data_IF_227189850395
#
_entry.id   IF_227189850395
#
_cell.length_a   1.000
_cell.length_b   1.000
_cell.length_c   1.000
_cell.angle_alpha   90.00
_cell.angle_beta   90.00
_cell.angle_gamma   90.00
#
_symmetry.space_group_name_H-M   'P 1'
#
loop_
_entity.id
_entity.type
_entity.pdbx_description
1 polymer ?
#
# COMPACT_ATOMS: atom_id res chain seq x y z
N UNK A 1 49.81 -35.73 -14.74
CA UNK A 1 50.07 -34.38 -14.97
C UNK A 1 49.26 -33.87 -15.94
N UNK A 2 48.06 -33.66 -15.91
CA UNK A 2 47.55 -32.24 -15.01
C UNK A 2 49.03 -30.78 -15.97
N UNK A 3 48.57 -29.76 -16.16
CA UNK A 3 46.91 -29.20 -16.51
C UNK A 3 47.41 -28.20 -17.32
N UNK A 4 46.50 -27.26 -18.12
CA UNK A 4 44.75 -27.03 -17.77
C UNK A 4 44.28 -26.00 -19.59
N UNK A 5 43.00 -26.33 -19.31
CA UNK A 5 42.26 -25.35 -20.72
C UNK A 5 41.09 -25.11 -19.74
N UNK A 6 41.20 -23.49 -19.51
CA UNK A 6 40.32 -22.30 -18.92
C UNK A 6 38.74 -22.05 -19.59
N UNK A 7 37.68 -22.66 -19.04
CA UNK A 7 36.47 -22.40 -19.41
C UNK A 7 36.32 -21.22 -18.94
N UNK A 8 35.77 -20.07 -19.72
CA UNK A 8 35.27 -18.66 -19.60
C UNK A 8 33.54 -18.87 -18.60
N UNK A 9 33.31 -19.52 -17.70
CA UNK A 9 31.77 -19.47 -17.59
C UNK A 9 31.65 -17.85 -16.40
N UNK A 10 30.64 -17.03 -17.35
CA UNK A 10 29.52 -16.15 -17.02
C UNK A 10 28.80 -16.51 -15.69
N UNK A 11 28.72 -16.02 -15.02
CA UNK A 11 28.21 -15.97 -13.81
C UNK A 11 26.69 -16.24 -14.09
N UNK A 12 25.79 -16.92 -14.01
CA UNK A 12 24.34 -16.71 -14.51
C UNK A 12 23.64 -15.66 -13.55
N UNK A 13 22.73 -14.95 -14.31
CA UNK A 13 22.16 -13.04 -13.91
C UNK A 13 21.18 -13.56 -12.79
N UNK A 14 21.59 -13.94 -11.76
CA UNK A 14 20.42 -13.50 -10.47
C UNK A 14 19.16 -14.44 -10.31
N UNK A 15 18.96 -15.50 -10.40
CA UNK A 15 17.82 -16.38 -10.07
C UNK A 15 16.89 -15.84 -8.92
N UNK A 16 15.78 -15.86 -9.15
CA UNK A 16 15.13 -15.33 -7.91
C UNK A 16 15.28 -16.39 -7.00
N UNK A 17 15.60 -15.51 -5.78
CA UNK A 17 15.27 -16.37 -4.94
C UNK A 17 13.78 -16.63 -4.19
N UNK A 18 13.26 -17.78 -4.46
CA UNK A 18 11.67 -18.00 -4.08
C UNK A 18 11.87 -19.35 -3.22
N UNK A 19 12.58 -18.87 -2.46
CA UNK A 19 13.13 -20.03 -1.26
C UNK A 19 13.13 -19.21 0.26
N UNK A 20 12.18 -18.58 0.90
CA UNK A 20 11.69 -17.82 1.49
C UNK A 20 10.54 -18.58 2.66
N UNK A 21 9.82 -19.79 2.41
CA UNK A 21 9.17 -20.40 3.69
C UNK A 21 10.11 -20.03 4.70
N UNK A 22 10.18 -19.35 5.26
CA UNK A 22 10.52 -18.90 6.62
C UNK A 22 9.84 -19.43 7.84
N UNK A 23 9.65 -20.73 9.19
CA UNK A 23 9.12 -21.11 9.85
C UNK A 23 8.51 -19.93 10.39
N UNK A 24 7.81 -19.21 10.17
CA UNK A 24 7.37 -18.16 11.01
C UNK A 24 6.06 -18.85 11.50
N UNK A 25 4.99 -18.06 12.61
CA UNK A 25 3.74 -18.40 12.94
C UNK A 25 2.75 -18.53 11.61
N UNK A 26 1.98 -19.25 11.84
CA UNK A 26 1.22 -19.84 10.96
C UNK A 26 0.03 -18.78 10.06
N UNK A 27 0.34 -18.85 9.07
CA UNK A 27 -0.65 -17.87 8.52
C UNK A 27 -2.37 -17.87 9.10
N UNK A 28 -2.80 -16.54 9.17
CA UNK A 28 -4.42 -16.51 9.26
C UNK A 28 -5.05 -15.84 8.43
N UNK A 29 -6.13 -16.49 8.52
CA UNK A 29 -7.27 -15.91 7.35
C UNK A 29 -7.27 -14.50 8.11
N UNK A 30 -7.89 -13.45 6.90
CA UNK A 30 -8.70 -11.61 7.12
C UNK A 30 -10.06 -12.41 7.63
N UNK A 31 -10.39 -11.91 8.51
CA UNK A 31 -11.89 -11.96 8.58
C UNK A 31 -12.93 -11.25 7.96
N UNK A 32 -12.14 -9.77 7.09
CA UNK A 32 -12.52 -8.93 6.46
C UNK A 32 -12.77 -9.51 4.84
N UNK A 33 -11.18 -9.49 4.59
CA UNK A 33 -11.20 -10.00 2.92
C UNK A 33 -11.00 -11.49 2.96
N UNK A 34 -11.94 -11.95 2.41
CA UNK A 34 -11.92 -13.23 2.52
C UNK A 34 -12.59 -14.04 1.19
N UNK A 35 -13.09 -13.59 0.36
CA UNK A 35 -13.86 -13.66 -0.99
C UNK A 35 -14.15 -15.06 -1.42
N UNK A 36 -15.54 -15.95 -1.41
CA UNK A 36 -16.11 -17.25 -1.41
C UNK A 36 -15.86 -17.03 -3.38
N UNK A 37 -16.18 -16.55 -4.33
CA UNK A 37 -15.46 -16.12 -5.48
C UNK A 37 -13.70 -16.11 -5.68
N UNK A 38 -13.25 -16.05 -4.84
CA UNK A 38 -12.01 -15.31 -4.67
C UNK A 38 -10.64 -16.55 -5.13
N UNK A 39 -9.89 -16.07 -6.53
CA UNK A 39 -9.07 -17.23 -7.12
C UNK A 39 -7.85 -16.74 -7.29
N UNK A 40 -7.07 -15.79 -6.12
CA UNK A 40 -5.55 -15.68 -5.71
C UNK A 40 -5.85 -15.12 -3.96
N UNK A 41 -4.74 -16.02 -3.18
CA UNK A 41 -4.45 -15.59 -2.04
C UNK A 41 -3.20 -14.49 -2.07
N UNK A 42 -3.59 -13.70 -1.40
CA UNK A 42 -2.16 -12.49 -1.13
C UNK A 42 -2.30 -13.04 -0.06
N UNK A 43 -0.60 -13.52 0.34
CA UNK A 43 -0.22 -13.44 1.46
C UNK A 43 0.52 -12.05 2.16
N UNK A 44 0.63 -11.18 3.36
CA UNK A 44 1.05 -10.21 3.86
C UNK A 44 1.48 -10.35 5.15
N UNK A 45 3.04 -10.14 5.25
CA UNK A 45 3.15 -10.81 6.89
C UNK A 45 2.45 -12.38 6.97
N UNK A 46 2.10 -12.32 8.63
CA UNK A 46 1.48 -13.60 8.48
C UNK A 46 -0.18 -13.70 8.18
N UNK A 47 -0.82 -12.82 7.08
CA UNK A 47 -1.82 -12.32 6.82
C UNK A 47 -2.57 -12.83 5.74
N UNK A 48 -3.63 -13.77 5.44
CA UNK A 48 -3.96 -14.05 4.06
C UNK A 48 -5.24 -13.60 3.33
N UNK A 49 -4.92 -12.80 2.45
CA UNK A 49 -6.41 -12.09 1.99
C UNK A 49 -6.49 -13.12 0.67
N UNK A 50 -8.33 -13.48 0.60
CA UNK A 50 -8.72 -14.07 -0.58
C UNK A 50 -9.38 -13.57 -1.68
N UNK A 51 -9.10 -13.29 -2.79
CA UNK A 51 -8.88 -12.19 -3.64
C UNK A 51 -9.84 -12.43 -5.34
N UNK A 52 -10.58 -11.72 -6.03
CA UNK A 52 -10.16 -11.61 -7.58
C UNK A 52 -9.03 -11.40 -8.34
N UNK A 53 -8.41 -12.14 -9.26
CA UNK A 53 -7.33 -11.71 -10.04
C UNK A 53 -7.94 -10.38 -10.89
N UNK A 54 -9.35 -10.69 -10.87
CA UNK A 54 -9.95 -9.70 -12.14
C UNK A 54 -9.61 -8.00 -11.43
N UNK A 55 -10.42 -7.68 -10.62
CA UNK A 55 -10.17 -6.33 -9.85
C UNK A 55 -8.71 -6.23 -9.29
N UNK A 56 -7.96 -6.81 -8.89
CA UNK A 56 -6.50 -6.11 -8.71
C UNK A 56 -5.80 -5.96 -9.96
N UNK A 57 -6.24 -6.64 -10.91
CA UNK A 57 -5.30 -6.10 -12.39
C UNK A 57 -6.06 -5.41 -13.07
N UNK A 58 -7.53 -4.97 -12.59
CA UNK A 58 -7.99 -3.70 -13.14
C UNK A 58 -7.71 -2.28 -12.53
N UNK A 59 -7.71 -2.61 -11.23
CA UNK A 59 -6.35 -1.58 -10.26
C UNK A 59 -5.14 -0.98 -10.65
N UNK A 60 -4.74 -2.24 -11.23
CA UNK A 60 -3.26 -2.44 -10.79
C UNK A 60 -2.62 -3.03 -11.91
N UNK A 61 -1.64 -2.61 -12.83
CA UNK A 61 -0.81 -3.06 -13.99
C UNK A 61 -0.03 -4.07 -13.91
N UNK A 62 0.93 -3.53 -12.08
CA UNK A 62 1.76 -4.52 -11.38
C UNK A 62 1.24 -5.83 -11.19
N UNK A 63 -0.42 -6.28 -10.51
CA UNK A 63 -0.93 -7.11 -10.62
C UNK A 63 -1.54 -7.96 -12.41
N UNK A 64 -1.58 -7.51 -12.97
CA UNK A 64 -2.55 -7.52 -13.94
C UNK A 64 -0.80 -8.39 -15.19
N UNK A 65 0.20 -7.91 -15.17
CA UNK A 65 1.27 -7.96 -15.37
C UNK A 65 1.64 -9.20 -14.54
N UNK A 66 1.72 -9.46 -13.26
CA UNK A 66 2.28 -10.56 -12.71
C UNK A 66 1.42 -11.72 -12.95
N UNK A 67 -0.25 -11.75 -12.71
CA UNK A 67 -0.96 -12.76 -13.38
C UNK A 67 -1.06 -13.12 -14.75
N UNK A 68 -0.10 -12.09 -15.86
CA UNK A 68 -0.28 -12.96 -17.31
C UNK A 68 0.80 -13.90 -17.24
N UNK A 69 1.87 -14.13 -16.46
CA UNK A 69 2.99 -15.24 -16.05
C UNK A 69 2.24 -16.73 -15.60
N UNK A 70 2.62 -17.44 -16.43
CA UNK A 70 2.56 -19.04 -16.49
C UNK A 70 2.86 -18.91 -14.76
N UNK A 71 2.26 -19.85 -13.73
CA UNK A 71 1.95 -20.03 -12.44
C UNK A 71 3.50 -21.24 -12.94
N UNK A 72 4.80 -22.04 -12.52
CA UNK A 72 5.71 -22.98 -12.53
C UNK A 72 4.74 -24.07 -11.84
N UNK A 73 4.80 -25.52 -12.26
CA UNK A 73 4.12 -26.71 -12.21
C UNK A 73 3.22 -27.19 -10.44
N UNK A 74 4.75 -26.53 -9.69
CA UNK A 74 4.78 -27.24 -8.00
C UNK A 74 4.58 -25.69 -7.34
N UNK A 75 4.00 -24.73 -7.75
CA UNK A 75 3.82 -23.53 -6.71
C UNK A 75 2.57 -24.17 -6.09
N UNK A 76 2.97 -23.46 -4.63
CA UNK A 76 1.84 -24.16 -3.61
C UNK A 76 0.55 -23.45 -3.72
N UNK A 77 -0.40 -24.18 -4.10
CA UNK A 77 -1.76 -23.99 -3.84
C UNK A 77 -2.41 -24.27 -2.42
N UNK A 78 -3.05 -22.70 -1.84
CA UNK A 78 -4.04 -22.88 -1.15
C UNK A 78 -5.70 -22.86 -1.25
N UNK A 79 -6.49 -23.92 -0.55
CA UNK A 79 -7.80 -24.07 -1.25
C UNK A 79 -7.93 -23.84 -3.30
N UNK A 80 -6.85 -24.59 -3.67
CA UNK A 80 -6.58 -24.56 -5.46
C UNK A 80 -6.85 -22.84 -5.55
N UNK A 81 -6.22 -22.33 -5.07
CA UNK A 81 -5.49 -20.60 -5.38
C UNK A 81 -4.31 -20.79 -5.35
N UNK A 82 -3.73 -19.79 -6.17
CA UNK A 82 -2.03 -19.84 -6.15
C UNK A 82 -1.59 -18.78 -4.76
N UNK A 83 -0.75 -18.80 -4.15
CA UNK A 83 -0.31 -18.04 -3.32
C UNK A 83 0.77 -17.20 -3.52
N UNK A 84 0.43 -15.77 -3.57
CA UNK A 84 1.17 -14.65 -3.93
C UNK A 84 1.71 -13.74 -2.68
N UNK A 85 3.12 -13.97 -2.03
CA UNK A 85 3.76 -12.88 -1.13
C UNK A 85 4.54 -12.19 -1.36
N UNK A 86 3.83 -11.06 -0.74
CA UNK A 86 3.85 -9.77 -0.76
C UNK A 86 4.69 -9.08 0.24
N UNK A 87 6.62 -9.82 0.01
CA UNK A 87 7.40 -9.32 0.54
C UNK A 87 7.54 -7.76 1.45
N UNK A 88 8.01 -7.10 2.51
CA UNK A 88 7.68 -5.89 2.66
C UNK A 88 6.82 -5.15 2.61
N UNK A 89 5.65 -5.83 2.48
CA UNK A 89 4.47 -4.88 2.64
C UNK A 89 3.64 -5.37 4.17
N UNK A 90 3.12 -4.23 4.94
CA UNK A 90 2.15 -4.66 6.14
C UNK A 90 0.80 -5.09 5.52
N UNK A 91 0.31 -5.95 6.30
CA UNK A 91 -0.78 -6.49 6.46
C UNK A 91 -2.34 -5.68 7.06
N UNK A 92 -1.79 -4.57 7.46
CA UNK A 92 -2.51 -3.14 8.35
C UNK A 92 -2.51 -2.35 6.55
N UNK A 93 -1.64 -2.04 6.44
CA UNK A 93 -1.62 -0.96 4.87
C UNK A 93 -2.56 -1.72 4.06
N UNK A 94 -2.79 -2.88 3.95
CA UNK A 94 -3.64 -3.74 3.13
C UNK A 94 -4.69 -4.24 3.21
N UNK A 95 -5.63 -3.95 4.62
CA UNK A 95 -6.86 -3.77 5.11
C UNK A 95 -7.53 -2.46 4.41
N UNK A 96 -6.65 -1.02 4.73
CA UNK A 96 -7.34 0.03 4.43
C UNK A 96 -7.28 0.13 3.05
N UNK A 97 -5.77 -0.86 2.15
CA UNK A 97 -6.56 -0.46 0.26
C UNK A 97 -7.09 -1.24 0.34
N UNK A 98 -7.72 -2.54 0.80
CA UNK A 98 -9.12 -3.39 0.21
C UNK A 98 -10.34 -2.73 0.81
N UNK A 99 -10.49 -2.05 2.11
CA UNK A 99 -11.68 -0.78 2.33
C UNK A 99 -12.35 0.14 1.01
N UNK A 100 -11.14 0.66 0.18
CA UNK A 100 -11.33 1.41 -0.94
C UNK A 100 -11.48 0.76 -1.92
N UNK A 101 -10.99 -0.61 -2.10
CA UNK A 101 -11.36 -1.57 -3.55
C UNK A 101 -12.18 -2.36 -3.33
N UNK A 102 -12.83 -2.82 -2.36
CA UNK A 102 -13.82 -3.66 -2.25
C UNK A 102 -14.69 -2.96 -0.96
N UNK A 103 -15.36 -1.75 -1.10
CA UNK A 103 -16.15 -1.37 -0.38
C UNK A 103 -17.05 -2.05 0.49
N UNK A 104 -17.54 -2.35 1.96
CA UNK A 104 -18.45 -3.10 2.06
C UNK A 104 -19.66 -2.60 2.59
N UNK A 105 -19.67 -1.61 2.15
CA UNK A 105 -21.11 -0.63 2.37
C UNK A 105 -20.56 1.00 1.73
N UNK A 106 -21.67 1.75 1.08
CA UNK A 106 -20.95 2.69 0.09
C UNK A 106 -21.15 4.16 1.18
N UNK A 107 -19.87 4.48 1.42
CA UNK A 107 -19.90 5.44 2.59
C UNK A 107 -19.30 6.59 1.43
N UNK A 108 -20.03 7.65 0.70
CA UNK A 108 -19.63 8.91 -0.06
C UNK A 108 -18.47 9.70 1.00
N UNK A 109 -19.58 9.85 2.29
CA UNK A 109 -18.48 10.90 3.32
C UNK A 109 -17.66 10.63 3.95
N UNK A 110 -17.15 9.27 4.34
CA UNK A 110 -16.18 8.92 5.15
C UNK A 110 -15.09 9.43 4.50
N UNK A 111 -13.87 10.52 5.42
CA UNK A 111 -13.00 11.02 5.42
C UNK A 111 -12.24 10.10 5.67
N UNK A 112 -11.12 9.54 5.23
CA UNK A 112 -10.16 8.61 5.65
C UNK A 112 -9.21 9.90 6.58
N UNK A 113 -8.36 8.57 7.73
CA UNK A 113 -7.50 9.53 8.19
C UNK A 113 -5.98 9.50 7.65
N UNK A 114 -5.18 10.26 8.22
CA UNK A 114 -3.54 10.18 8.06
C UNK A 114 -3.14 8.99 7.71
N UNK A 115 -3.36 7.47 8.76
CA UNK A 115 -2.66 6.37 8.96
C UNK A 115 -3.36 5.80 7.71
N UNK A 116 -4.87 5.31 7.37
CA UNK A 116 -5.46 4.91 6.31
C UNK A 116 -4.83 5.79 4.93
N UNK A 117 -4.94 6.87 4.82
CA UNK A 117 -4.58 7.59 3.62
C UNK A 117 -2.55 7.04 3.39
N UNK A 118 -1.79 7.18 4.30
CA UNK A 118 -0.01 7.15 4.36
C UNK A 118 -0.77 5.27 3.20
N UNK A 119 -1.65 4.32 4.00
CA UNK A 119 -1.44 2.89 3.85
C UNK A 119 -1.48 2.91 2.51
N UNK A 120 -3.38 3.53 2.32
CA UNK A 120 -3.44 3.64 0.42
C UNK A 120 -2.31 3.89 -0.46
N UNK A 121 -1.57 5.58 -0.40
CA UNK A 121 -0.47 6.04 -1.15
C UNK A 121 0.51 5.55 -1.29
N UNK A 122 1.01 4.49 -0.18
CA UNK A 122 2.27 3.48 -0.06
C UNK A 122 1.66 2.25 -0.68
N UNK A 123 1.06 1.97 -1.00
CA UNK A 123 0.62 0.56 -1.56
C UNK A 123 0.32 0.69 -3.07
N UNK A 124 -0.42 2.19 -3.44
CA UNK A 124 -0.96 2.37 -4.59
C UNK A 124 0.29 3.08 -5.72
N UNK A 125 1.38 3.59 -4.61
CA UNK A 125 2.89 3.46 -5.54
C UNK A 125 3.37 2.34 -5.88
N UNK A 126 3.38 1.64 -5.14
CA UNK A 126 3.94 -0.35 -5.25
C UNK A 126 3.37 -0.85 -6.31
N UNK A 127 1.95 -0.49 -6.49
CA UNK A 127 1.56 -1.40 -7.27
C UNK A 127 1.05 -0.46 -8.23
N UNK A 128 0.87 0.74 -8.67
CA UNK A 128 0.75 1.79 -9.53
C UNK A 128 -0.85 1.69 -9.75
N UNK A 129 -1.40 1.76 -8.76
CA UNK A 129 -3.08 2.06 -8.30
C UNK A 129 -3.52 3.74 -9.24
N UNK A 130 -3.47 3.65 -9.79
CA UNK A 130 -3.53 5.80 -10.08
C UNK A 130 -4.49 6.03 -9.64
N UNK A 131 -5.80 5.36 -9.33
CA UNK A 131 -7.07 6.01 -9.37
C UNK A 131 -7.19 6.32 -8.00
N UNK A 132 -6.50 5.84 -6.92
CA UNK A 132 -6.28 5.68 -5.52
C UNK A 132 -5.51 6.84 -5.31
N UNK A 133 -3.71 6.53 -5.85
CA UNK A 133 -2.92 7.48 -5.52
C UNK A 133 -3.13 8.76 -5.58
N UNK A 134 -4.01 9.49 -7.02
CA UNK A 134 -4.56 10.05 -7.14
C UNK A 134 -6.12 10.67 -6.16
N UNK A 135 -6.78 9.81 -5.65
CA UNK A 135 -7.44 10.22 -4.74
C UNK A 135 -6.84 10.74 -3.49
N UNK A 136 -6.14 10.22 -2.86
CA UNK A 136 -5.24 10.23 -1.62
C UNK A 136 -4.43 12.03 -2.08
N UNK A 137 -3.76 12.14 -3.05
CA UNK A 137 -2.75 13.38 -3.46
C UNK A 137 -3.59 14.19 -3.12
N UNK A 138 -4.62 14.45 -4.11
CA UNK A 138 -6.24 15.35 -3.78
C UNK A 138 -6.41 15.62 -2.25
N UNK A 139 -6.96 14.78 -1.29
CA UNK A 139 -7.19 15.11 0.15
C UNK A 139 -6.08 15.58 0.93
N UNK A 140 -4.91 15.40 0.32
CA UNK A 140 -3.59 15.86 1.32
C UNK A 140 -2.94 17.33 0.56
N UNK A 141 -3.04 17.54 -0.72
CA UNK A 141 -3.47 19.20 -0.87
C UNK A 141 -4.48 19.80 -1.09
N UNK A 142 -5.95 19.43 -0.69
CA UNK A 142 -7.07 19.82 -0.05
C UNK A 142 -6.45 20.77 1.28
N UNK A 143 -6.27 19.62 2.15
CA UNK A 143 -5.95 19.94 3.72
C UNK A 143 -5.08 20.83 4.15
N UNK A 144 -3.50 20.64 3.07
CA UNK A 144 -2.27 21.24 3.38
C UNK A 144 -2.22 21.96 1.68
N UNK A 145 -2.94 23.71 1.80
CA UNK A 145 -2.55 23.76 0.41
C UNK A 145 -1.31 24.63 0.29
N UNK A 146 -0.95 24.95 -1.12
CA UNK A 146 0.66 25.48 -1.38
C UNK A 146 0.26 26.92 -1.43
N UNK A 147 -0.77 27.99 -0.97
CA UNK A 147 -1.13 29.07 -1.13
C UNK A 147 -1.72 29.61 0.80
N UNK A 148 -1.42 30.84 1.01
CA UNK A 148 -1.90 31.20 2.05
C UNK A 148 -3.32 31.22 2.09
N UNK A 149 -3.68 31.79 0.70
CA UNK A 149 -4.98 32.26 0.60
C UNK A 149 -6.38 31.24 0.50
N UNK A 150 -5.62 29.52 -0.11
CA UNK A 150 -6.39 29.32 0.17
C UNK A 150 -6.14 28.48 1.45
N UNK A 151 -4.83 28.24 2.14
CA UNK A 151 -5.14 27.71 3.90
C UNK A 151 -5.91 28.72 4.73
N UNK A 152 -5.85 30.14 4.22
CA UNK A 152 -6.85 30.76 5.67
C UNK A 152 -8.51 29.73 4.96
N UNK A 153 -8.83 29.49 3.71
CA UNK A 153 -10.03 29.00 3.78
C UNK A 153 -10.40 27.58 4.34
N UNK A 154 -9.63 26.50 4.33
CA UNK A 154 -9.27 25.29 5.49
C UNK A 154 -9.12 25.21 6.94
N UNK A 155 -8.23 26.70 7.07
CA UNK A 155 -8.32 26.59 8.45
C UNK A 155 -9.05 26.80 9.68
N UNK A 156 -9.18 25.52 10.07
CA UNK A 156 -10.25 25.19 11.36
C UNK A 156 -10.94 23.84 10.99
N UNK A 157 -11.28 23.68 9.99
CA UNK A 157 -12.54 22.65 9.45
C UNK A 157 -11.87 21.49 8.65
N UNK A 158 -11.36 20.14 9.11
CA UNK A 158 -10.79 18.78 8.80
C UNK A 158 -12.48 18.86 7.28
N UNK A 159 -11.42 19.41 6.63
CA UNK A 159 -12.63 19.02 4.97
C UNK A 159 -12.42 18.07 4.61
N UNK A 160 -11.42 16.69 4.53
CA UNK A 160 -10.94 15.88 3.00
C UNK A 160 -10.28 14.73 4.04
N UNK A 161 -10.16 14.89 5.45
CA UNK A 161 -9.62 13.72 6.35
C UNK A 161 -10.22 13.79 7.61
N UNK A 162 -9.87 12.92 8.49
CA UNK A 162 -10.50 12.75 9.67
C UNK A 162 -9.33 13.05 10.74
N UNK A 163 -9.73 13.79 11.11
CA UNK A 163 -8.58 14.02 12.34
C UNK A 163 -8.11 12.32 13.53
N UNK A 164 -9.05 11.32 13.39
CA UNK A 164 -9.31 10.54 14.53
C UNK A 164 -9.20 10.65 15.82
N UNK A 165 -8.30 9.49 16.36
CA UNK A 165 -8.05 10.21 18.23
C UNK A 165 -6.57 10.20 18.20
N UNK A 166 -5.81 10.69 17.25
CA UNK A 166 -4.66 11.18 17.51
C UNK A 166 -4.17 12.50 17.47
N UNK A 167 -3.37 12.47 18.97
CA UNK A 167 -3.02 13.56 19.00
C UNK A 167 -2.53 14.37 17.91
N UNK A 168 -2.78 15.92 18.16
CA UNK A 168 -2.42 17.26 17.05
C UNK A 168 -0.94 16.54 16.39
N UNK A 169 -0.08 16.71 17.36
CA UNK A 169 1.49 16.51 17.56
C UNK A 169 1.65 15.32 16.22
N UNK A 170 0.82 14.46 16.89
CA UNK A 170 1.19 12.84 16.17
C UNK A 170 1.06 13.11 14.72
N UNK A 171 -0.29 13.84 14.40
CA UNK A 171 -0.73 13.50 13.31
C UNK A 171 -0.12 14.33 12.08
N UNK A 172 0.04 15.56 12.43
CA UNK A 172 1.06 16.45 11.64
C UNK A 172 2.42 15.59 11.46
N UNK A 173 3.52 15.45 12.61
CA UNK A 173 4.23 14.60 11.82
C UNK A 173 4.29 13.23 11.64
N UNK A 174 3.37 12.63 11.15
CA UNK A 174 2.78 11.81 10.34
C UNK A 174 2.52 11.65 8.77
N UNK A 175 2.61 13.51 8.99
CA UNK A 175 1.71 14.12 7.23
C UNK A 175 3.33 14.42 6.94
N UNK A 176 3.87 14.80 7.68
CA UNK A 176 5.26 15.85 7.03
C UNK A 176 6.17 14.52 7.10
N UNK A 177 6.01 13.21 7.68
CA UNK A 177 7.04 12.18 6.88
C UNK A 177 6.52 11.33 6.06
N UNK A 178 4.91 11.25 5.81
CA UNK A 178 4.24 11.17 4.55
C UNK A 178 4.66 11.97 3.39
N UNK A 179 4.82 12.71 3.41
CA UNK A 179 4.87 14.20 2.60
C UNK A 179 6.60 13.86 2.04
N UNK A 180 7.58 13.92 2.99
CA UNK A 180 9.10 13.45 2.59
C UNK A 180 9.50 12.41 2.02
N UNK A 181 8.36 10.72 2.74
CA UNK A 181 8.60 9.73 1.95
C UNK A 181 7.96 10.07 0.40
N UNK A 182 6.96 10.01 0.43
CA UNK A 182 6.63 10.07 -0.69
C UNK A 182 7.36 11.57 -1.95
N UNK A 183 8.01 12.06 -1.60
CA UNK A 183 8.72 13.67 -2.05
C UNK A 183 7.51 14.53 -2.61
N UNK A 184 6.24 14.52 -1.70
CA UNK A 184 5.20 15.92 -1.93
C UNK A 184 5.46 17.13 -1.00
N UNK A 185 7.07 17.81 -1.37
CA UNK A 185 7.29 18.78 -0.71
C UNK A 185 6.10 20.19 -0.45
N UNK A 186 5.24 20.00 -1.97
CA UNK A 186 4.04 21.16 -1.49
C UNK A 186 3.55 21.57 -0.58
N UNK A 187 3.06 20.01 0.37
CA UNK A 187 2.39 20.33 1.58
C UNK A 187 3.04 20.51 3.04
N UNK A 188 4.64 20.44 2.69
CA UNK A 188 5.40 20.84 4.13
C UNK A 188 5.33 22.04 4.74
N UNK A 189 5.03 23.06 4.37
CA UNK A 189 4.88 24.24 4.65
C UNK A 189 3.45 24.76 5.80
N UNK A 190 2.64 24.19 4.94
CA UNK A 190 1.25 23.90 5.86
C UNK A 190 1.70 23.22 7.15
N UNK A 191 1.95 21.78 6.92
CA UNK A 191 1.88 20.94 7.87
C UNK A 191 3.25 21.24 8.86
N UNK A 192 4.02 21.90 8.60
CA UNK A 192 4.97 22.83 9.77
C UNK A 192 4.51 23.87 10.44
N UNK A 193 3.48 24.46 9.82
CA UNK A 193 2.79 25.81 10.33
C UNK A 193 2.03 25.61 11.78
N UNK A 194 1.33 24.53 10.90
CA UNK A 194 -0.14 23.51 11.78
C UNK A 194 0.76 22.91 13.14
N UNK A 195 2.07 22.26 12.75
CA UNK A 195 2.23 21.46 14.17
C UNK A 195 2.80 22.36 14.87
N UNK A 196 3.56 23.64 15.13
CA UNK A 196 3.96 24.99 15.48
C UNK A 196 2.75 25.44 15.92
N UNK A 197 1.82 26.21 15.81
CA UNK A 197 0.60 26.27 15.70
C UNK A 197 -0.90 25.83 16.70
N UNK A 198 -0.90 24.44 16.39
CA UNK A 198 -1.35 24.11 17.47
C UNK A 198 -0.98 23.70 18.45
N UNK A 199 -0.14 23.80 19.28
CA UNK A 199 0.83 23.36 20.44
C UNK A 199 0.02 24.61 21.24
N UNK A 200 -1.09 25.33 21.47
CA UNK A 200 -1.32 25.84 22.36
C UNK A 200 -2.98 26.21 22.29
#
# INVERSE_FOLDING_TARGET
MANATQSDERPPKRARALSGFEEGAPAVRSTKYWLDDGNVILQVESTQFRLNKSTLSFYSPVFRDMFSLPLPPDEPLVENCPVVVLAGDRSEDWLYLLEVMFPPEYRPDKKPTITELAAVLRLSQKYDIANFRRGCLRRLNGEFPTSLTEFDKVFGDWTFMDPGNDDSISMFSQVINLAREIRLSSILPAAFYLLVHREV
#
